data_IF_644927921019
#
_entry.id   IF_644927921019
#
_cell.length_a   1.000
_cell.length_b   1.000
_cell.length_c   1.000
_cell.angle_alpha   90.00
_cell.angle_beta   90.00
_cell.angle_gamma   90.00
#
_symmetry.space_group_name_H-M   'P 1'
#
loop_
_entity.id
_entity.type
_entity.pdbx_description
1 polymer ?
#
# COMPACT_ATOMS: atom_id res chain seq x y z
N UNK A 1 -2.33 13.96 -8.67
CA UNK A 1 -2.69 13.28 -7.00
C UNK A 1 -1.37 12.01 -6.97
N UNK A 2 -0.92 11.75 -5.69
CA UNK A 2 0.04 10.91 -5.28
C UNK A 2 -1.05 9.63 -5.45
N UNK A 3 -0.30 8.43 -5.75
CA UNK A 3 -0.45 7.05 -6.20
C UNK A 3 0.21 6.21 -5.54
N UNK A 4 0.16 5.17 -4.64
CA UNK A 4 1.31 4.15 -4.40
C UNK A 4 0.91 2.79 -5.39
N UNK A 5 2.09 2.59 -5.92
CA UNK A 5 2.48 1.35 -6.50
C UNK A 5 2.63 0.19 -5.55
N UNK A 6 1.80 -0.55 -5.59
CA UNK A 6 2.31 -2.19 -5.00
C UNK A 6 2.15 -3.13 -6.26
N UNK A 7 3.06 -4.06 -5.55
CA UNK A 7 3.22 -5.70 -6.27
C UNK A 7 3.22 -6.97 -5.58
N UNK A 8 2.12 -7.31 -6.09
CA UNK A 8 2.18 -8.74 -5.35
C UNK A 8 3.31 -9.52 -6.47
N UNK A 9 4.06 -10.09 -5.15
CA UNK A 9 5.27 -11.24 -6.18
C UNK A 9 4.44 -12.64 -5.44
N UNK A 10 4.15 -13.22 -6.82
CA UNK A 10 3.60 -14.78 -6.87
C UNK A 10 4.61 -15.47 -7.09
N UNK A 11 6.02 -14.88 -6.87
CA UNK A 11 6.74 -15.93 -7.92
C UNK A 11 8.12 -16.15 -6.68
N UNK A 12 8.06 -15.30 -5.90
CA UNK A 12 9.22 -15.70 -4.59
C UNK A 12 8.67 -16.82 -3.66
N UNK A 13 9.66 -17.45 -2.78
CA UNK A 13 9.39 -18.59 -1.71
C UNK A 13 7.49 -17.90 -1.01
N UNK A 14 7.45 -17.14 -0.63
CA UNK A 14 6.17 -16.50 0.36
C UNK A 14 5.62 -15.68 -0.54
N UNK A 15 4.54 -15.33 -0.58
CA UNK A 15 3.81 -14.65 -1.17
C UNK A 15 3.37 -13.32 -0.92
N UNK A 16 3.91 -12.42 -1.54
CA UNK A 16 3.57 -11.25 -0.53
C UNK A 16 3.71 -9.88 -1.21
N UNK A 17 2.92 -8.74 -0.90
CA UNK A 17 2.95 -7.30 -1.43
C UNK A 17 3.80 -6.51 -0.70
N UNK A 18 4.39 -5.89 -2.04
CA UNK A 18 5.47 -4.67 -2.29
C UNK A 18 5.18 -3.67 -2.68
N UNK A 19 5.24 -2.39 -1.49
CA UNK A 19 4.79 -1.06 -2.08
C UNK A 19 6.51 -0.82 -2.85
N UNK A 20 6.51 -0.28 -4.00
CA UNK A 20 7.81 0.05 -4.75
C UNK A 20 8.20 1.19 -4.91
N UNK A 21 6.97 2.25 -5.26
CA UNK A 21 7.32 3.72 -5.87
C UNK A 21 5.97 4.37 -5.52
N UNK A 22 6.09 5.74 -6.05
CA UNK A 22 5.05 6.62 -6.20
C UNK A 22 4.65 7.10 -7.06
N UNK A 23 3.30 7.38 -8.12
CA UNK A 23 2.95 7.87 -9.56
C UNK A 23 2.18 9.19 -9.14
N UNK A 24 2.60 9.86 -9.95
CA UNK A 24 1.67 10.94 -9.81
C UNK A 24 0.55 10.99 -11.68
N UNK A 25 -0.67 11.14 -11.23
CA UNK A 25 -1.90 11.32 -11.94
C UNK A 25 -2.93 12.50 -11.23
N UNK A 26 -3.98 12.63 -12.43
CA UNK A 26 -5.10 13.02 -12.01
C UNK A 26 -6.13 12.03 -11.95
N UNK A 27 -5.85 10.32 -12.50
CA UNK A 27 -7.02 9.54 -11.86
C UNK A 27 -5.75 8.21 -12.00
N UNK A 28 -6.33 6.63 -11.58
CA UNK A 28 -5.35 5.66 -11.02
C UNK A 28 -5.30 4.93 -12.24
N UNK A 29 -6.09 5.19 -13.11
CA UNK A 29 -6.05 4.52 -14.28
C UNK A 29 -4.92 5.91 -15.08
N UNK A 30 -4.97 6.39 -15.29
CA UNK A 30 -3.52 7.77 -16.19
C UNK A 30 -2.57 7.39 -15.52
N UNK A 31 -2.86 7.22 -14.45
CA UNK A 31 -1.22 6.79 -13.34
C UNK A 31 -0.67 5.82 -13.65
N UNK A 32 -1.16 4.65 -14.01
CA UNK A 32 -0.97 3.33 -14.17
C UNK A 32 -0.30 3.72 -15.45
N UNK A 33 -1.65 3.84 -16.68
CA UNK A 33 -1.01 3.94 -17.73
C UNK A 33 0.64 4.42 -18.33
N UNK A 34 0.52 6.04 -18.02
CA UNK A 34 1.89 6.95 -18.42
C UNK A 34 2.67 6.14 -17.64
N UNK A 35 3.06 5.50 -16.28
CA UNK A 35 4.26 4.99 -15.93
C UNK A 35 4.40 3.60 -15.74
N UNK A 36 3.34 2.82 -16.61
CA UNK A 36 3.41 1.34 -16.55
C UNK A 36 5.11 0.63 -16.78
N UNK A 37 5.66 1.27 -17.91
CA UNK A 37 6.99 1.02 -18.60
C UNK A 37 7.79 0.93 -16.99
N UNK A 38 7.91 2.24 -16.56
CA UNK A 38 8.76 2.41 -16.12
C UNK A 38 8.51 1.11 -14.67
N UNK A 39 7.49 1.45 -13.87
CA UNK A 39 7.00 0.26 -13.16
C UNK A 39 7.69 -1.03 -13.78
N UNK A 40 7.45 -1.60 -14.85
CA UNK A 40 7.94 -2.95 -15.31
C UNK A 40 8.95 -3.09 -14.99
N UNK A 41 9.98 -2.25 -15.30
CA UNK A 41 11.34 -1.77 -15.14
C UNK A 41 12.09 -2.03 -13.83
N UNK A 42 11.29 -1.05 -13.12
CA UNK A 42 11.08 -1.50 -11.21
C UNK A 42 11.23 -2.82 -10.71
N UNK A 43 9.93 -3.52 -11.30
CA UNK A 43 10.09 -4.79 -10.85
C UNK A 43 10.37 -5.38 -11.23
N UNK A 44 11.18 -6.08 -12.54
CA UNK A 44 11.94 -6.56 -12.91
C UNK A 44 13.43 -6.07 -12.36
N UNK A 45 14.00 -5.01 -12.22
CA UNK A 45 15.43 -4.96 -11.21
C UNK A 45 15.32 -5.53 -10.32
N UNK A 46 14.55 -5.32 -9.49
CA UNK A 46 14.06 -5.11 -7.53
C UNK A 46 13.80 -6.61 -7.60
N UNK A 47 13.34 -7.02 -8.28
CA UNK A 47 13.16 -9.24 -8.18
C UNK A 47 13.93 -9.76 -8.75
N UNK A 48 14.91 -8.80 -9.77
CA UNK A 48 15.52 -9.88 -10.85
C UNK A 48 15.07 -10.72 -11.50
N UNK A 49 13.70 -10.25 -12.05
CA UNK A 49 13.50 -11.15 -13.28
C UNK A 49 13.79 -11.13 -14.74
N UNK A 50 13.35 -11.97 -15.31
CA UNK A 50 14.12 -12.27 -16.45
C UNK A 50 12.45 -12.29 -17.49
N UNK A 51 12.71 -11.46 -18.75
CA UNK A 51 11.57 -11.41 -19.53
C UNK A 51 10.85 -12.37 -20.25
N UNK A 52 11.75 -13.73 -20.22
CA UNK A 52 11.82 -14.80 -21.10
C UNK A 52 11.03 -16.03 -20.04
N UNK A 53 10.84 -15.17 -18.46
CA UNK A 53 10.44 -16.34 -17.62
C UNK A 53 9.11 -15.45 -16.95
N UNK A 54 8.99 -14.32 -16.94
CA UNK A 54 8.01 -13.19 -16.30
C UNK A 54 7.64 -12.54 -17.66
N UNK A 55 6.56 -12.64 -18.67
CA UNK A 55 6.25 -11.70 -19.38
C UNK A 55 5.91 -10.33 -18.52
N UNK A 56 6.29 -9.51 -19.64
CA UNK A 56 5.30 -7.84 -19.06
C UNK A 56 3.40 -8.11 -18.57
N UNK A 57 2.84 -8.67 -19.54
CA UNK A 57 1.42 -8.96 -18.82
C UNK A 57 1.24 -9.68 -17.73
N UNK A 58 2.23 -10.65 -17.43
CA UNK A 58 2.02 -11.30 -15.91
C UNK A 58 2.33 -10.43 -14.67
N UNK A 59 3.37 -9.49 -14.85
CA UNK A 59 3.52 -8.23 -14.42
C UNK A 59 2.59 -6.92 -13.80
N UNK A 60 1.77 -6.75 -15.31
CA UNK A 60 0.68 -5.83 -15.37
C UNK A 60 -0.56 -6.80 -14.75
N UNK A 61 -0.96 -7.71 -14.74
CA UNK A 61 -1.73 -8.87 -13.67
C UNK A 61 -1.75 -8.46 -11.95
N UNK A 62 -0.01 -8.12 -11.77
CA UNK A 62 -0.22 -8.33 -10.37
C UNK A 62 0.81 -6.67 -9.65
N UNK A 63 0.43 -5.91 -10.34
CA UNK A 63 0.52 -4.67 -10.48
C UNK A 63 -1.06 -3.90 -9.97
N UNK A 64 -0.94 -3.14 -8.44
CA UNK A 64 -1.76 -2.49 -8.04
C UNK A 64 -1.13 -0.35 -7.86
N UNK A 65 -2.12 0.21 -8.22
CA UNK A 65 -2.49 1.34 -7.87
C UNK A 65 -2.92 1.95 -6.48
N UNK A 66 -3.12 2.28 -5.49
CA UNK A 66 -3.70 2.93 -4.33
C UNK A 66 -3.42 3.76 -4.30
N UNK A 67 -4.39 5.32 -3.08
CA UNK A 67 -4.23 6.70 -2.99
C UNK A 67 -3.23 6.70 -2.16
N UNK A 68 -2.48 7.64 -2.05
CA UNK A 68 -1.43 8.05 -1.22
C UNK A 68 -2.26 8.17 0.49
N UNK A 69 -2.05 7.22 1.34
CA UNK A 69 -2.86 6.60 2.47
C UNK A 69 -3.78 5.85 2.07
N UNK A 70 -4.05 5.53 1.17
CA UNK A 70 -4.97 4.29 1.51
C UNK A 70 -4.97 3.09 1.56
N UNK A 71 -3.97 2.62 2.33
CA UNK A 71 -3.73 1.66 3.53
C UNK A 71 -3.30 2.04 4.92
N UNK A 72 -4.34 1.57 5.59
CA UNK A 72 -4.63 1.63 6.79
C UNK A 72 -3.57 0.79 7.99
N UNK A 73 -2.32 1.52 8.77
CA UNK A 73 -1.67 0.76 9.52
C UNK A 73 -2.33 0.23 10.56
N UNK A 74 -2.51 -1.27 11.09
CA UNK A 74 -2.86 -1.66 12.13
C UNK A 74 -1.76 -1.85 13.60
N UNK A 75 -0.90 -1.22 12.97
CA UNK A 75 -0.20 -0.43 14.16
C UNK A 75 -0.37 0.38 15.28
N UNK A 76 -1.49 1.41 14.42
CA UNK A 76 -2.18 2.80 14.96
C UNK A 76 -3.27 2.23 15.82
N UNK A 77 -4.16 0.95 15.59
CA UNK A 77 -5.25 0.60 16.21
C UNK A 77 -4.89 0.43 17.51
N UNK A 78 -3.12 0.43 17.86
CA UNK A 78 -3.13 0.44 19.48
C UNK A 78 -3.20 1.65 20.30
N UNK A 79 -2.67 3.13 19.24
CA UNK A 79 -2.92 4.34 19.68
C UNK A 79 -4.77 5.03 20.25
N UNK A 80 -5.63 3.98 18.93
CA UNK A 80 -6.98 4.44 19.20
C UNK A 80 -7.88 3.83 20.27
N UNK A 81 -6.86 2.91 20.50
CA UNK A 81 -7.84 1.81 22.15
C UNK A 81 -7.03 2.97 23.56
N UNK A 82 -5.62 3.33 22.88
CA UNK A 82 -5.29 3.94 24.20
C UNK A 82 -6.24 5.17 24.55
N UNK A 83 -6.52 5.98 23.75
CA UNK A 83 -7.21 7.47 23.62
C UNK A 83 -8.31 7.12 24.05
N UNK A 84 -8.82 5.82 23.47
CA UNK A 84 -10.25 5.91 23.45
C UNK A 84 -10.74 5.55 24.64
N UNK A 85 -9.69 4.84 25.70
CA UNK A 85 -9.57 4.26 27.02
C UNK A 85 -9.51 5.27 28.21
N UNK A 86 -8.62 6.38 27.86
CA UNK A 86 -8.13 7.90 28.20
C UNK A 86 -9.45 8.63 27.96
N UNK A 87 -10.00 8.80 27.22
CA UNK A 87 -11.19 9.26 27.40
C UNK A 87 -12.63 8.76 28.27
N UNK A 88 -12.92 7.32 27.95
CA UNK A 88 -13.78 6.89 28.56
C UNK A 88 -13.31 7.44 30.22
N UNK A 89 -12.28 7.51 30.64
CA UNK A 89 -11.35 6.87 31.80
C UNK A 89 -11.76 8.70 32.72
N UNK A 90 -11.52 9.84 31.57
CA UNK A 90 -12.00 11.19 31.94
C UNK A 90 -13.56 11.41 32.20
N UNK A 91 -14.28 10.59 31.78
CA UNK A 91 -15.86 10.89 31.60
C UNK A 91 -16.46 9.95 33.05
N UNK A 92 -16.01 9.22 33.18
CA UNK A 92 -16.52 8.72 34.38
C UNK A 92 -15.73 9.04 35.54
N UNK A 93 -14.21 10.20 35.63
CA UNK A 93 -14.00 10.89 36.90
C UNK A 93 -15.68 12.38 36.91
N UNK A 94 -15.74 12.42 35.72
CA UNK A 94 -16.57 13.88 35.54
C UNK A 94 -17.90 13.43 36.12
N UNK A 95 -18.07 11.97 36.45
CA UNK A 95 -19.72 11.22 36.26
C UNK A 95 -19.34 11.17 37.71
N UNK A 96 -18.54 11.43 38.72
CA UNK A 96 -18.27 10.60 39.90
C UNK A 96 -18.13 11.60 40.90
N UNK A 97 -17.87 13.24 40.17
CA UNK A 97 -17.69 14.27 41.60
C UNK A 97 -18.80 14.81 41.48
N UNK A 98 -20.38 14.36 41.95
CA UNK A 98 -21.38 14.83 42.69
C UNK A 98 -21.88 14.10 43.97
#
# INVERSE_FOLDING_TARGET
MVYEVLFFDGWGSVPAYYLLDSVEDDTPEHALVANFQQIVQQVRRRFALHETEVPNRRIQDTVYIVRENGLASARDIGGLSADRQKRRRKQLFEVLEI
#
